data_IF_073868084670
#
_entry.id   IF_073868084670
#
_cell.length_a   1.000
_cell.length_b   1.000
_cell.length_c   1.000
_cell.angle_alpha   90.00
_cell.angle_beta   90.00
_cell.angle_gamma   90.00
#
_symmetry.space_group_name_H-M   'P 1'
#
loop_
_entity.id
_entity.type
_entity.pdbx_description
1 polymer ?
#
# COMPACT_ATOMS: atom_id res chain seq x y z
N UNK A 1 54.73 10.15 -11.08
CA UNK A 1 53.94 11.06 -11.12
C UNK A 1 52.46 11.08 -11.57
N UNK A 2 52.50 10.17 -12.91
CA UNK A 2 51.15 9.62 -13.77
C UNK A 2 50.31 8.66 -13.13
N UNK A 3 51.08 7.70 -12.46
CA UNK A 3 50.04 6.61 -11.94
C UNK A 3 49.39 7.09 -10.69
N UNK A 4 49.85 8.05 -9.99
CA UNK A 4 49.27 8.63 -8.38
C UNK A 4 47.84 9.50 -8.74
N UNK A 5 47.83 10.06 -10.07
CA UNK A 5 46.48 10.84 -10.22
C UNK A 5 45.79 9.89 -11.36
N UNK A 6 46.15 8.79 -12.04
CA UNK A 6 45.09 7.82 -12.36
C UNK A 6 44.67 6.63 -11.07
N UNK A 7 45.30 6.99 -10.56
CA UNK A 7 44.63 5.86 -9.00
C UNK A 7 43.55 6.62 -8.45
N UNK A 8 43.83 8.26 -8.32
CA UNK A 8 42.63 9.19 -7.43
C UNK A 8 41.35 8.71 -8.74
N UNK A 9 41.97 9.02 -9.94
CA UNK A 9 40.71 9.20 -10.72
C UNK A 9 39.36 7.87 -10.55
N UNK A 10 40.28 6.62 -10.56
CA UNK A 10 39.73 5.57 -10.31
C UNK A 10 39.26 5.40 -9.13
N UNK A 11 39.53 6.19 -7.69
CA UNK A 11 39.16 5.88 -6.67
C UNK A 11 37.94 6.91 -6.66
N UNK A 12 38.03 8.10 -7.35
CA UNK A 12 36.89 8.74 -7.35
C UNK A 12 35.67 8.60 -7.97
N UNK A 13 35.65 7.52 -9.02
CA UNK A 13 34.78 7.30 -9.52
C UNK A 13 34.29 6.03 -9.07
N UNK A 14 34.93 4.80 -8.50
CA UNK A 14 34.15 3.77 -7.34
C UNK A 14 33.59 4.54 -6.55
N UNK A 15 33.79 5.77 -5.37
CA UNK A 15 33.23 6.31 -4.58
C UNK A 15 32.13 7.37 -5.40
N UNK A 16 31.76 7.79 -6.44
CA UNK A 16 30.59 8.38 -7.05
C UNK A 16 29.53 7.06 -7.42
N UNK A 17 29.94 5.72 -7.98
CA UNK A 17 29.34 4.51 -8.06
C UNK A 17 28.58 3.97 -6.90
N UNK A 18 29.41 4.44 -5.80
CA UNK A 18 29.24 3.15 -4.26
C UNK A 18 27.91 4.48 -4.22
N UNK A 19 27.98 5.85 -4.30
CA UNK A 19 27.07 6.17 -3.60
C UNK A 19 25.69 6.53 -4.55
N UNK A 20 25.95 6.54 -5.32
CA UNK A 20 25.03 6.07 -6.44
C UNK A 20 23.91 5.18 -6.16
N UNK A 21 24.81 3.57 -6.38
CA UNK A 21 24.27 2.20 -5.94
C UNK A 21 23.81 2.14 -4.49
N UNK A 22 24.06 3.66 -3.30
CA UNK A 22 23.46 3.44 -2.04
C UNK A 22 22.20 4.49 -2.26
N UNK A 23 22.13 5.49 -3.13
CA UNK A 23 20.44 5.98 -3.62
C UNK A 23 19.83 4.69 -4.41
N UNK A 24 20.02 4.47 -4.79
CA UNK A 24 19.16 3.59 -5.75
C UNK A 24 18.79 2.62 -4.79
N UNK A 25 19.48 1.87 -4.28
CA UNK A 25 18.76 1.24 -3.18
C UNK A 25 18.06 1.66 -1.82
N UNK A 26 18.15 3.04 -1.60
CA UNK A 26 17.46 3.48 -0.57
C UNK A 26 16.00 4.19 -1.67
N UNK A 27 16.46 4.55 -2.82
CA UNK A 27 14.99 4.57 -3.73
C UNK A 27 14.29 3.76 -3.68
N UNK A 28 14.45 2.60 -3.89
CA UNK A 28 14.26 1.25 -4.02
C UNK A 28 13.24 0.75 -2.86
N UNK A 29 13.01 0.53 -1.67
CA UNK A 29 13.53 0.46 -0.42
C UNK A 29 12.09 1.56 -0.39
N UNK A 30 12.26 2.95 -0.40
CA UNK A 30 11.37 3.50 -0.54
C UNK A 30 9.96 3.34 -1.17
N UNK A 31 10.52 2.81 -2.36
CA UNK A 31 9.40 2.51 -3.53
C UNK A 31 8.55 0.99 -3.01
N UNK A 32 9.34 -0.22 -2.39
CA UNK A 32 8.43 -1.12 -1.84
C UNK A 32 8.07 -0.47 -0.51
N UNK A 33 8.40 0.17 0.43
CA UNK A 33 7.35 0.19 1.73
C UNK A 33 6.23 1.26 0.86
N UNK A 34 6.16 1.85 0.30
CA UNK A 34 5.22 2.47 -0.63
C UNK A 34 4.21 1.39 -1.23
N UNK A 35 4.59 0.88 -1.56
CA UNK A 35 4.22 -0.58 -2.71
C UNK A 35 3.37 -1.31 -1.25
N UNK A 36 4.25 -1.97 0.08
CA UNK A 36 3.92 -2.60 0.91
C UNK A 36 2.23 -1.74 1.60
N UNK A 37 2.66 -0.20 2.14
CA UNK A 37 1.63 0.67 2.26
C UNK A 37 0.24 0.52 1.43
N UNK A 38 0.30 0.91 0.43
CA UNK A 38 -0.91 0.18 -0.34
C UNK A 38 -1.30 -0.77 -0.67
N UNK A 39 -0.63 -1.77 -0.48
CA UNK A 39 -1.44 -3.44 -0.05
C UNK A 39 -1.93 -3.28 1.08
N UNK A 40 -1.55 -2.62 2.26
CA UNK A 40 -1.70 -2.92 3.71
C UNK A 40 -3.83 -2.14 3.58
N UNK A 41 -3.57 -0.93 2.74
CA UNK A 41 -5.02 -0.43 2.78
C UNK A 41 -5.85 -1.17 1.90
N UNK A 42 -5.46 -1.96 1.25
CA UNK A 42 -6.29 -2.29 0.01
C UNK A 42 -6.72 -3.64 0.71
N UNK A 43 -5.52 -4.32 1.22
CA UNK A 43 -5.85 -5.36 2.21
C UNK A 43 -7.57 -5.16 3.81
N UNK A 44 -7.18 -3.83 3.93
CA UNK A 44 -7.86 -3.54 5.25
C UNK A 44 -9.35 -3.15 4.39
N UNK A 45 -9.58 -2.54 3.01
CA UNK A 45 -10.67 -2.29 2.71
C UNK A 45 -11.42 -3.59 1.82
N UNK A 46 -10.48 -4.59 1.20
CA UNK A 46 -10.74 -5.75 1.50
C UNK A 46 -12.11 -6.52 2.44
N UNK A 47 -11.19 -6.64 3.45
CA UNK A 47 -11.71 -7.17 5.07
C UNK A 47 -12.51 -6.33 5.65
N UNK A 48 -12.93 -4.89 5.28
CA UNK A 48 -14.12 -4.38 5.86
C UNK A 48 -15.24 -4.52 4.90
N UNK A 49 -14.95 -5.21 3.25
CA UNK A 49 -15.92 -5.10 2.57
C UNK A 49 -16.36 -6.54 2.78
N UNK A 50 -15.81 -7.69 3.16
CA UNK A 50 -15.97 -8.69 3.60
C UNK A 50 -17.72 -8.68 4.93
N UNK A 51 -16.56 -8.21 5.78
CA UNK A 51 -17.26 -8.19 6.88
C UNK A 51 -18.68 -7.87 6.72
N UNK A 52 -18.94 -6.43 6.06
CA UNK A 52 -20.18 -5.69 5.83
C UNK A 52 -20.99 -6.45 4.76
N UNK A 53 -20.45 -7.41 4.14
CA UNK A 53 -21.22 -8.73 3.14
C UNK A 53 -21.61 -9.86 4.15
N UNK A 54 -20.91 -10.51 5.09
CA UNK A 54 -21.35 -11.48 6.16
C UNK A 54 -22.07 -10.87 6.94
N UNK A 55 -21.93 -9.64 7.62
CA UNK A 55 -23.17 -8.52 8.64
C UNK A 55 -24.63 -8.78 7.67
N UNK A 56 -24.60 -8.64 6.30
CA UNK A 56 -25.77 -8.86 5.72
C UNK A 56 -26.42 -9.91 5.43
N UNK A 57 -25.43 -10.79 5.42
CA UNK A 57 -25.83 -12.20 5.18
C UNK A 57 -26.41 -13.04 6.72
N UNK A 58 -25.68 -12.63 7.63
CA UNK A 58 -26.17 -12.98 8.75
C UNK A 58 -27.75 -12.31 9.74
N UNK A 59 -28.13 -11.47 8.72
CA UNK A 59 -29.45 -10.50 9.09
C UNK A 59 -31.00 -11.46 8.79
N UNK A 60 -31.72 -12.02 10.20
CA UNK A 60 -32.53 -12.98 9.41
C UNK A 60 -33.46 -12.65 8.47
N UNK A 61 -34.28 -13.41 8.03
CA UNK A 61 -35.05 -13.37 6.84
C UNK A 61 -36.90 -12.26 7.48
N UNK A 62 -36.36 -12.97 8.99
CA UNK A 62 -37.74 -12.41 10.03
C UNK A 62 -37.65 -11.20 10.74
N UNK A 63 -36.34 -10.07 10.40
CA UNK A 63 -35.76 -8.91 10.65
C UNK A 63 -36.73 -8.22 10.03
N UNK A 64 -36.81 -7.12 11.34
CA UNK A 64 -37.89 -5.84 10.33
C UNK A 64 -37.08 -5.53 9.33
N UNK A 65 -38.33 -4.65 8.04
CA UNK A 65 -37.34 -4.03 7.09
C UNK A 65 -36.68 -3.14 7.20
N UNK A 66 -36.55 -2.10 8.54
CA UNK A 66 -35.99 -0.96 8.71
C UNK A 66 -34.54 -1.98 9.22
N UNK A 67 -34.22 -3.00 9.90
CA UNK A 67 -33.16 -3.21 9.90
C UNK A 67 -32.40 -3.65 8.88
N UNK A 68 -33.13 -4.39 7.66
CA UNK A 68 -32.34 -4.74 6.51
C UNK A 68 -31.92 -3.93 5.46
N UNK A 69 -32.91 -2.78 5.55
CA UNK A 69 -32.42 -1.37 5.05
C UNK A 69 -31.09 -0.64 5.49
N UNK A 70 -31.44 -0.11 6.63
CA UNK A 70 -30.39 -0.01 7.21
C UNK A 70 -28.46 -0.76 7.14
N UNK A 71 -28.53 -2.38 7.28
CA UNK A 71 -27.65 -3.19 6.63
C UNK A 71 -27.04 -3.11 5.60
N UNK A 72 -28.17 -2.61 4.66
CA UNK A 72 -27.86 -3.17 3.28
C UNK A 72 -27.24 -1.22 3.17
N UNK A 73 -27.56 -0.61 3.72
CA UNK A 73 -27.04 0.99 3.61
C UNK A 73 -25.59 1.10 4.11
N UNK A 74 -25.42 0.24 5.28
CA UNK A 74 -23.84 0.54 6.02
C UNK A 74 -23.06 -0.40 4.82
N UNK A 75 -23.33 -1.69 4.30
CA UNK A 75 -22.70 -1.88 3.23
C UNK A 75 -22.20 -1.22 1.77
N UNK A 76 -23.15 -0.84 1.80
CA UNK A 76 -22.89 0.00 0.57
C UNK A 76 -22.32 1.58 0.39
N UNK A 77 -22.20 1.97 1.74
CA UNK A 77 -21.37 2.91 2.38
C UNK A 77 -20.58 2.46 2.64
N UNK A 78 -19.79 1.69 2.85
CA UNK A 78 -18.26 1.03 3.58
C UNK A 78 -17.79 0.88 2.03
N UNK A 79 -18.32 0.88 1.13
CA UNK A 79 -17.94 -0.35 -0.34
C UNK A 79 -17.53 1.53 -1.25
N UNK A 80 -18.25 2.66 -0.79
CA UNK A 80 -18.32 3.88 -1.25
C UNK A 80 -17.03 4.64 -0.70
N UNK A 81 -16.90 4.48 0.35
CA UNK A 81 -15.95 5.45 1.56
C UNK A 81 -14.65 4.07 0.95
N UNK A 82 -14.71 3.13 0.57
CA UNK A 82 -13.50 2.78 0.56
C UNK A 82 -12.63 2.54 -1.38
N UNK A 83 -13.90 2.63 -2.01
CA UNK A 83 -13.80 3.33 -3.43
C UNK A 83 -12.90 4.97 -3.60
N UNK A 84 -13.02 5.40 -2.67
CA UNK A 84 -12.60 6.37 -2.77
C UNK A 84 -10.93 7.08 -1.96
N UNK A 85 -10.92 6.04 -0.89
CA UNK A 85 -8.89 5.60 -0.73
C UNK A 85 -8.61 4.96 -0.97
N UNK A 86 -9.00 4.24 -2.24
CA UNK A 86 -8.31 3.81 -3.81
C UNK A 86 -8.45 4.64 -4.57
#
# INVERSE_FOLDING_TARGET
MAGQLESHRTRQAEKRTDQHLARVDQETRNAVRRVDEQFAKERAAVVAICSCAQAVSAVPESAPPALKAMTERIARGTGRLIGRML
#
